data_IF_468989883093
#
_entry.id   IF_468989883093
#
_cell.length_a   1.000
_cell.length_b   1.000
_cell.length_c   1.000
_cell.angle_alpha   90.00
_cell.angle_beta   90.00
_cell.angle_gamma   90.00
#
_symmetry.space_group_name_H-M   'P 1'
#
loop_
_entity.id
_entity.type
_entity.pdbx_description
1 polymer ?
#
# COMPACT_ATOMS: atom_id res chain seq x y z
N UNK A 1 -14.82 12.44 42.30
CA UNK A 1 -13.95 11.30 42.69
C UNK A 1 -12.86 12.35 41.88
N UNK A 2 -11.39 13.07 42.47
CA UNK A 2 -10.95 13.45 41.96
C UNK A 2 -9.58 12.74 40.67
N UNK A 3 -9.70 13.32 39.61
CA UNK A 3 -8.81 12.41 38.93
C UNK A 3 -7.07 12.37 39.72
N UNK A 4 -6.69 11.42 39.78
CA UNK A 4 -5.45 11.66 40.77
C UNK A 4 -4.22 11.33 39.41
N UNK A 5 -3.22 11.86 39.75
CA UNK A 5 -1.74 11.65 38.48
C UNK A 5 -1.37 10.50 38.17
N UNK A 6 -1.72 8.97 38.56
CA UNK A 6 -1.88 7.75 38.39
C UNK A 6 -2.71 7.33 37.67
N UNK A 7 -4.18 7.47 37.84
CA UNK A 7 -5.20 7.84 37.18
C UNK A 7 -4.97 8.44 35.56
N UNK A 8 -4.40 9.48 35.55
CA UNK A 8 -4.31 9.93 34.20
C UNK A 8 -2.73 9.31 33.10
N UNK A 9 -1.75 9.04 34.08
CA UNK A 9 -0.80 8.35 33.98
C UNK A 9 -0.92 6.87 33.49
N UNK A 10 -2.16 6.44 33.82
CA UNK A 10 -2.67 4.73 33.71
C UNK A 10 -3.47 5.00 32.25
N UNK A 11 -4.46 5.83 31.97
CA UNK A 11 -4.89 6.54 30.95
C UNK A 11 -4.14 6.79 29.52
N UNK A 12 -2.89 7.46 29.73
CA UNK A 12 -2.53 8.08 28.98
C UNK A 12 -1.59 6.71 28.25
N UNK A 13 -1.05 5.70 28.92
CA UNK A 13 -0.38 4.27 28.93
C UNK A 13 -1.08 3.22 28.14
N UNK A 14 -2.33 3.50 28.34
CA UNK A 14 -3.17 2.61 28.00
C UNK A 14 -3.64 3.00 26.45
N UNK A 15 -4.17 4.60 26.45
CA UNK A 15 -4.49 4.75 25.04
C UNK A 15 -2.89 4.74 24.00
N UNK A 16 -1.66 5.26 24.48
CA UNK A 16 -0.88 4.89 23.77
C UNK A 16 -0.59 3.36 23.45
N UNK A 17 -1.11 2.43 23.84
CA UNK A 17 -0.75 1.33 23.64
C UNK A 17 -1.63 0.84 22.87
N UNK A 18 -3.23 1.52 22.65
CA UNK A 18 -4.34 0.72 22.15
C UNK A 18 -4.30 1.59 20.85
N UNK A 19 -3.42 2.33 20.49
CA UNK A 19 -2.98 3.26 19.30
C UNK A 19 -1.94 2.05 18.38
N UNK A 20 -1.03 2.18 19.28
CA UNK A 20 -0.03 1.32 18.29
C UNK A 20 -0.44 -0.01 18.15
N UNK A 21 -1.29 -0.74 18.77
CA UNK A 21 -1.78 -2.31 18.31
C UNK A 21 -2.63 -1.71 17.54
N UNK A 22 -3.61 -1.05 17.32
CA UNK A 22 -4.65 -0.54 17.07
C UNK A 22 -3.95 -0.30 14.98
N UNK A 23 -2.89 1.11 15.25
CA UNK A 23 -2.26 0.97 13.49
C UNK A 23 -1.46 -0.42 13.37
N UNK A 24 -0.89 -1.16 14.22
CA UNK A 24 0.23 -2.10 14.34
C UNK A 24 -0.66 -3.21 13.45
N UNK A 25 -2.31 -3.44 13.33
CA UNK A 25 -3.13 -4.43 13.20
C UNK A 25 -4.05 -3.85 12.06
N UNK A 26 -4.28 -2.69 11.79
CA UNK A 26 -4.89 -2.03 10.59
C UNK A 26 -3.78 -2.39 9.69
N UNK A 27 -2.04 -1.62 9.41
CA UNK A 27 -1.34 -1.85 8.87
C UNK A 27 -1.14 -3.04 8.09
N UNK A 28 -0.90 -4.35 8.69
CA UNK A 28 -1.34 -5.24 8.52
C UNK A 28 -1.92 -6.97 7.79
N UNK A 29 -3.25 -5.99 8.37
CA UNK A 29 -4.24 -6.93 8.18
C UNK A 29 -4.89 -5.96 7.35
N UNK A 30 -5.04 -4.98 6.77
CA UNK A 30 -5.55 -4.35 5.56
C UNK A 30 -4.73 -3.26 5.35
N UNK A 31 -3.81 -2.58 5.85
CA UNK A 31 -2.79 -1.60 4.58
C UNK A 31 -2.07 -1.78 4.11
N UNK A 32 -1.57 -3.42 3.87
CA UNK A 32 -0.24 -3.89 2.87
C UNK A 32 -1.11 -4.46 2.09
N UNK A 33 -2.69 -4.61 2.26
CA UNK A 33 -3.65 -5.03 0.74
C UNK A 33 -3.61 -4.20 0.62
N UNK A 34 -4.23 -3.16 0.27
CA UNK A 34 -4.82 -2.05 0.03
C UNK A 34 -4.18 -1.52 -1.00
N UNK A 35 -4.13 -2.73 -2.34
CA UNK A 35 -3.25 -2.29 -3.26
C UNK A 35 -3.94 -1.29 -4.43
N UNK A 36 -3.30 0.33 -4.89
CA UNK A 36 -4.11 1.11 -5.54
C UNK A 36 -3.49 0.77 -7.19
N UNK A 37 -3.88 1.56 -8.02
CA UNK A 37 -3.91 1.23 -9.15
C UNK A 37 -3.53 2.80 -9.58
N UNK A 38 -2.44 3.37 -9.92
CA UNK A 38 -1.79 4.41 -10.51
C UNK A 38 -1.92 4.30 -12.00
N UNK A 39 -2.65 5.25 -12.62
CA UNK A 39 -2.40 5.67 -13.89
C UNK A 39 -1.53 6.80 -13.86
N UNK A 40 -0.64 6.99 -15.06
CA UNK A 40 0.19 7.85 -14.71
C UNK A 40 0.82 8.44 -16.49
N UNK A 41 0.73 9.41 -17.45
CA UNK A 41 1.30 9.86 -18.40
C UNK A 41 2.97 10.52 -18.22
N UNK A 42 3.76 9.48 -18.96
CA UNK A 42 4.97 10.04 -18.20
C UNK A 42 5.66 10.81 -19.91
N UNK A 43 5.41 12.40 -19.50
CA UNK A 43 6.48 12.98 -20.79
C UNK A 43 7.67 12.36 -21.08
N UNK A 44 8.13 12.00 -22.54
CA UNK A 44 9.30 11.70 -22.90
C UNK A 44 10.29 12.11 -23.86
N UNK A 45 11.45 13.40 -23.24
CA UNK A 45 11.90 14.03 -24.50
C UNK A 45 12.19 13.26 -25.50
N UNK A 46 11.90 13.78 -26.63
CA UNK A 46 12.34 13.00 -27.95
C UNK A 46 12.04 11.81 -28.52
N UNK A 47 10.62 11.27 -27.83
CA UNK A 47 10.11 9.85 -27.78
C UNK A 47 9.86 10.08 -29.35
N UNK A 48 9.72 8.76 -30.35
CA UNK A 48 9.70 8.50 -31.69
C UNK A 48 7.87 8.33 -31.83
N UNK A 49 7.37 9.27 -32.31
CA UNK A 49 5.92 9.20 -32.63
C UNK A 49 5.26 7.79 -32.73
N UNK A 50 6.29 6.89 -33.67
CA UNK A 50 5.31 5.14 -33.26
C UNK A 50 5.05 4.99 -32.21
N UNK A 51 5.61 5.40 -30.80
CA UNK A 51 5.76 4.82 -29.64
C UNK A 51 4.24 5.85 -28.74
N UNK A 52 4.32 6.37 -29.62
CA UNK A 52 3.29 7.78 -29.17
C UNK A 52 1.54 6.73 -28.50
N UNK A 53 1.09 7.20 -27.51
CA UNK A 53 0.24 6.20 -26.90
C UNK A 53 0.49 4.90 -26.54
N UNK A 54 1.72 4.79 -26.49
CA UNK A 54 2.46 3.40 -25.93
C UNK A 54 2.07 2.86 -24.44
N UNK A 55 1.37 1.72 -23.70
CA UNK A 55 0.68 1.67 -22.49
C UNK A 55 1.38 0.59 -21.48
N UNK A 56 2.49 0.96 -20.96
CA UNK A 56 3.38 0.38 -19.79
C UNK A 56 2.72 -0.30 -18.59
N UNK A 57 2.62 -1.78 -18.57
CA UNK A 57 1.75 -2.05 -16.94
C UNK A 57 3.34 -2.19 -16.12
N UNK A 58 3.55 -1.44 -15.45
CA UNK A 58 4.92 -1.26 -14.83
C UNK A 58 4.33 -2.21 -13.52
N UNK A 59 4.88 -2.84 -13.01
CA UNK A 59 5.32 -3.43 -11.15
C UNK A 59 6.83 -3.38 -11.01
N UNK A 60 7.27 -3.16 -9.39
CA UNK A 60 8.27 -3.30 -9.07
C UNK A 60 8.46 -3.51 -7.68
N UNK A 61 9.50 -4.08 -7.14
CA UNK A 61 10.08 -4.20 -5.74
C UNK A 61 9.02 -4.91 -5.00
N UNK A 62 8.34 -6.11 -5.58
CA UNK A 62 7.21 -7.30 -4.88
C UNK A 62 8.27 -8.02 -4.36
N UNK A 63 8.88 -7.74 -3.41
CA UNK A 63 9.53 -9.09 -2.34
C UNK A 63 8.25 -9.39 -1.66
N UNK A 64 8.01 -11.21 -2.45
CA UNK A 64 7.42 -12.41 -1.73
C UNK A 64 8.25 -12.84 -0.81
N UNK A 65 7.20 -12.93 0.40
CA UNK A 65 7.94 -12.98 1.90
C UNK A 65 6.44 -13.71 2.28
N UNK A 66 6.94 -14.08 3.72
CA UNK A 66 5.67 -15.04 4.43
C UNK A 66 4.58 -13.43 5.08
N UNK A 67 4.94 -12.13 4.58
CA UNK A 67 4.27 -10.79 4.94
C UNK A 67 3.59 -10.51 3.38
N UNK A 68 3.74 -10.98 1.89
CA UNK A 68 3.70 -10.69 1.25
C UNK A 68 3.55 -12.07 0.32
N UNK A 69 2.07 -12.29 0.46
CA UNK A 69 2.00 -13.81 -0.08
C UNK A 69 1.41 -14.29 -1.75
N UNK A 70 1.95 -15.54 -2.39
CA UNK A 70 1.74 -15.57 -3.90
C UNK A 70 0.41 -14.72 -4.70
N UNK A 71 -0.86 -14.81 -3.43
CA UNK A 71 -2.41 -14.32 -3.76
C UNK A 71 -1.91 -12.72 -3.61
N UNK A 72 -1.50 -11.98 -2.94
CA UNK A 72 -1.12 -10.71 -3.30
C UNK A 72 -0.36 -10.38 -4.03
N UNK A 73 0.66 -11.09 -4.48
CA UNK A 73 1.27 -11.27 -5.74
C UNK A 73 0.80 -11.09 -7.01
N UNK A 74 -0.45 -12.02 -7.22
CA UNK A 74 -1.05 -12.42 -8.43
C UNK A 74 -2.32 -11.66 -8.38
N UNK A 75 -2.51 -10.79 -7.52
CA UNK A 75 -3.35 -10.00 -7.06
C UNK A 75 -3.56 -8.43 -8.18
N UNK A 76 -1.87 -8.14 -7.38
CA UNK A 76 -1.13 -6.66 -8.04
C UNK A 76 -1.13 -7.28 -9.42
N UNK A 77 -0.58 -8.44 -10.43
CA UNK A 77 -0.19 -8.34 -11.51
C UNK A 77 -1.59 -8.54 -12.20
N UNK A 78 -3.11 -9.32 -11.60
CA UNK A 78 -4.49 -9.02 -12.44
C UNK A 78 -4.78 -7.81 -12.57
N UNK A 79 -4.45 -7.05 -11.28
CA UNK A 79 -5.36 -5.55 -11.53
C UNK A 79 -4.50 -4.33 -13.41
N UNK A 80 -3.02 -4.74 -12.78
CA UNK A 80 -2.37 -4.45 -14.27
C UNK A 80 -2.76 -4.77 -15.46
N UNK A 81 -2.83 -6.27 -15.71
CA UNK A 81 -3.25 -6.78 -16.58
C UNK A 81 -5.17 -6.09 -17.11
N UNK A 82 -5.82 -6.18 -15.84
CA UNK A 82 -6.89 -5.80 -16.15
C UNK A 82 -7.14 -4.11 -17.15
N UNK A 83 -6.20 -3.52 -16.88
CA UNK A 83 -5.66 -2.15 -18.12
C UNK A 83 -5.22 -2.59 -18.86
N UNK A 84 -5.21 -3.65 -19.59
CA UNK A 84 -4.68 -4.29 -20.77
C UNK A 84 -3.45 -3.57 -21.38
N UNK A 85 -2.13 -3.32 -20.40
CA UNK A 85 -1.20 -2.67 -21.13
C UNK A 85 -0.89 -3.31 -22.86
N UNK A 86 0.20 -2.57 -23.00
CA UNK A 86 0.83 -3.27 -24.49
C UNK A 86 1.57 -3.82 -24.07
N UNK A 87 2.33 -3.65 -23.29
CA UNK A 87 3.44 -4.35 -22.58
C UNK A 87 3.71 -3.92 -21.05
#
# INVERSE_FOLDING_TARGET
MAVTRRAVLKTVVAAAVGAAAGAGTYGFVYGRRALELTRATVPVEGLPPSLGGLRLGFLSDIHRSMFVSQDDVATAVSMVMKEKPDL
#
